data_IF_640410048647
#
_entry.id   IF_640410048647
#
_cell.length_a   1.000
_cell.length_b   1.000
_cell.length_c   1.000
_cell.angle_alpha   90.00
_cell.angle_beta   90.00
_cell.angle_gamma   90.00
#
_symmetry.space_group_name_H-M   'P 1'
#
loop_
_entity.id
_entity.type
_entity.pdbx_description
1 polymer ?
#
# COMPACT_ATOMS: atom_id res chain seq x y z
N UNK A 1 -1.58 -1.31 -5.44
CA UNK A 1 -1.23 0.13 -5.84
C UNK A 1 -1.06 0.78 -4.48
N UNK A 2 -0.69 1.44 -4.17
CA UNK A 2 -0.73 1.80 -2.40
C UNK A 2 -0.03 3.27 -2.25
N UNK A 3 0.26 3.97 -3.12
CA UNK A 3 0.29 5.47 -2.68
C UNK A 3 -1.11 6.02 -3.58
N UNK A 4 -1.47 6.90 -2.06
CA UNK A 4 -2.84 7.75 -1.91
C UNK A 4 -3.07 8.75 -3.50
N UNK A 5 -1.19 9.33 -3.36
CA UNK A 5 -1.02 10.59 -3.82
C UNK A 5 -1.13 10.29 -5.40
N UNK A 6 -0.26 9.14 -5.70
CA UNK A 6 -0.91 8.23 -7.44
C UNK A 6 -1.80 7.78 -7.55
N UNK A 7 -3.23 7.31 -6.62
CA UNK A 7 -4.71 7.20 -6.84
C UNK A 7 -4.91 8.74 -7.58
N UNK A 8 -4.89 9.09 -6.67
CA UNK A 8 -5.55 10.90 -6.66
C UNK A 8 -5.04 11.46 -8.21
N UNK A 9 -4.06 11.44 -8.49
CA UNK A 9 -3.31 11.98 -9.91
C UNK A 9 -4.13 11.08 -11.13
N UNK A 10 -4.36 9.56 -10.74
CA UNK A 10 -4.44 8.93 -11.55
C UNK A 10 -5.76 9.11 -12.01
N UNK A 11 -6.84 9.36 -10.35
CA UNK A 11 -8.11 9.51 -10.69
C UNK A 11 -8.51 11.12 -11.06
N UNK A 12 -7.89 12.26 -10.90
CA UNK A 12 -8.09 13.41 -11.37
C UNK A 12 -7.66 13.23 -13.14
N UNK A 13 -6.68 12.71 -13.36
CA UNK A 13 -6.44 12.48 -14.98
C UNK A 13 -7.42 12.04 -15.62
N UNK A 14 -7.64 10.80 -15.11
CA UNK A 14 -8.90 10.02 -15.74
C UNK A 14 -10.54 10.72 -15.81
N UNK A 15 -10.56 11.22 -14.71
CA UNK A 15 -11.73 12.16 -14.47
C UNK A 15 -11.63 13.82 -15.39
N UNK A 16 -10.68 14.04 -15.89
CA UNK A 16 -10.55 15.06 -16.57
C UNK A 16 -10.54 14.52 -18.13
N UNK A 17 -10.79 13.55 -18.22
CA UNK A 17 -10.72 12.72 -19.94
C UNK A 17 -9.05 13.26 -20.25
N UNK A 18 -8.06 13.29 -20.16
CA UNK A 18 -6.60 13.51 -20.29
C UNK A 18 -6.20 12.27 -21.26
N UNK A 19 -4.73 12.21 -21.64
CA UNK A 19 -4.87 11.31 -22.19
C UNK A 19 -3.63 10.43 -21.07
N UNK A 20 -4.22 8.83 -21.35
CA UNK A 20 -3.34 8.07 -19.95
C UNK A 20 -2.77 7.05 -20.55
N UNK A 21 -1.68 6.48 -19.90
CA UNK A 21 -1.07 5.13 -20.72
C UNK A 21 -0.53 4.78 -19.37
N UNK A 22 -1.21 3.95 -19.01
CA UNK A 22 -0.53 3.07 -17.61
C UNK A 22 0.10 1.89 -18.64
N UNK A 23 1.79 1.56 -18.01
CA UNK A 23 1.92 0.53 -17.58
C UNK A 23 2.27 -0.02 -16.28
N UNK A 24 2.01 -1.30 -16.50
CA UNK A 24 2.03 -2.51 -15.30
C UNK A 24 3.02 -2.89 -15.43
N UNK A 25 3.81 -2.97 -14.29
CA UNK A 25 5.34 -3.46 -13.94
C UNK A 25 5.10 -4.76 -12.63
N UNK A 26 3.96 -4.71 -12.07
CA UNK A 26 3.73 -6.22 -10.76
C UNK A 26 3.28 -7.30 -11.79
N UNK A 27 3.39 -8.90 -11.13
CA UNK A 27 2.99 -9.66 -11.77
C UNK A 27 1.52 -10.06 -12.00
N UNK A 28 0.96 -9.31 -11.54
CA UNK A 28 -0.70 -9.09 -11.22
C UNK A 28 -1.17 -8.62 -12.41
N UNK A 29 -0.40 -7.83 -13.47
CA UNK A 29 -1.26 -7.25 -14.39
C UNK A 29 -2.05 -6.44 -14.01
N UNK A 30 -3.30 -5.64 -15.32
CA UNK A 30 -4.06 -5.36 -15.29
C UNK A 30 -5.13 -5.48 -14.05
N UNK A 31 -5.01 -6.49 -13.31
CA UNK A 31 -5.98 -6.67 -12.35
C UNK A 31 -5.56 -5.72 -11.38
N UNK A 32 -4.16 -4.96 -10.92
CA UNK A 32 -4.42 -3.98 -10.03
C UNK A 32 -4.45 -2.74 -10.04
N UNK A 33 -5.38 -2.80 -11.35
CA UNK A 33 -6.59 -1.60 -11.63
C UNK A 33 -7.88 -2.06 -11.36
N UNK A 34 -8.48 -1.05 -10.05
CA UNK A 34 -9.70 -1.36 -10.10
C UNK A 34 -10.66 0.17 -10.44
N UNK A 35 -12.18 -0.42 -10.09
CA UNK A 35 -13.17 1.00 -10.08
C UNK A 35 -12.63 1.40 -11.57
N UNK A 36 -12.84 2.96 -11.39
CA UNK A 36 -12.51 3.36 -12.85
C UNK A 36 -12.01 3.04 -14.19
N UNK A 37 -10.43 2.77 -13.47
CA UNK A 37 -9.10 2.40 -13.99
C UNK A 37 -9.45 0.69 -14.26
N UNK A 38 -10.23 0.54 -14.02
CA UNK A 38 -10.01 -1.27 -14.36
C UNK A 38 -10.65 -0.95 -16.01
N UNK A 39 -11.32 0.06 -16.81
CA UNK A 39 -11.81 0.14 -18.43
C UNK A 39 -10.38 1.14 -18.99
N UNK A 40 -9.23 1.55 -18.32
CA UNK A 40 -8.66 1.80 -19.34
C UNK A 40 -7.78 0.53 -20.16
N UNK A 41 -7.79 1.40 -20.98
CA UNK A 41 -6.35 0.42 -21.86
C UNK A 41 -4.74 0.04 -21.01
N UNK A 42 -4.57 -0.23 -20.70
CA UNK A 42 -3.25 -0.49 -19.44
C UNK A 42 -2.26 -1.71 -20.49
N UNK A 43 -1.14 -1.02 -20.39
CA UNK A 43 -0.20 -2.36 -20.78
C UNK A 43 0.65 -2.88 -20.07
N UNK A 44 1.19 -4.53 -19.85
CA UNK A 44 1.80 -4.82 -18.85
C UNK A 44 3.12 -5.18 -19.57
N UNK A 45 4.54 -4.38 -18.75
CA UNK A 45 5.65 -4.33 -19.16
C UNK A 45 6.79 -5.76 -19.23
N UNK A 46 5.89 -6.68 -19.00
CA UNK A 46 6.54 -8.18 -18.73
C UNK A 46 6.30 -8.51 -20.39
N UNK A 47 5.54 -7.91 -21.37
CA UNK A 47 5.48 -8.38 -22.53
C UNK A 47 6.25 -7.31 -23.60
N UNK A 48 7.10 -8.05 -24.11
CA UNK A 48 7.99 -6.91 -25.32
C UNK A 48 7.07 -6.26 -26.30
N UNK A 49 6.52 -7.06 -26.95
CA UNK A 49 5.62 -6.38 -27.64
C UNK A 49 4.31 -5.26 -27.26
N UNK A 50 4.15 -5.47 -25.73
CA UNK A 50 3.26 -4.38 -25.39
C UNK A 50 4.58 -2.75 -25.16
N UNK A 51 5.17 -2.98 -24.22
CA UNK A 51 6.42 -2.31 -24.44
C UNK A 51 6.84 -1.47 -25.64
N UNK A 52 6.83 -2.12 -26.66
CA UNK A 52 6.84 -1.31 -27.88
C UNK A 52 5.72 -0.35 -28.35
N UNK A 53 4.31 -1.10 -28.23
CA UNK A 53 3.30 -0.31 -27.94
C UNK A 53 3.23 0.87 -27.35
N UNK A 54 3.48 0.67 -25.95
CA UNK A 54 3.49 1.58 -24.96
C UNK A 54 4.39 2.96 -25.60
N UNK A 55 5.87 2.94 -26.12
CA UNK A 55 6.58 3.95 -26.73
C UNK A 55 5.64 4.57 -27.83
N UNK A 56 5.11 3.66 -29.06
CA UNK A 56 4.45 4.11 -30.04
C UNK A 56 3.52 4.91 -29.78
N UNK A 57 2.36 4.43 -28.38
CA UNK A 57 1.83 5.35 -28.20
C UNK A 57 1.90 6.44 -27.73
N UNK A 58 2.56 7.21 -26.71
CA UNK A 58 3.60 8.08 -26.29
C UNK A 58 3.80 8.90 -27.56
N UNK A 59 4.60 8.49 -28.78
CA UNK A 59 4.63 9.08 -29.44
C UNK A 59 4.03 9.20 -30.29
N UNK A 60 2.68 8.74 -30.45
CA UNK A 60 1.46 9.30 -30.78
C UNK A 60 0.80 10.45 -30.32
N UNK A 61 1.14 10.36 -29.33
CA UNK A 61 0.24 11.80 -28.08
C UNK A 61 0.85 13.37 -28.59
N UNK A 62 2.43 12.58 -28.06
CA UNK A 62 3.37 13.55 -28.52
C UNK A 62 3.48 14.36 -29.67
N UNK A 63 3.08 13.43 -30.73
CA UNK A 63 3.10 14.32 -31.90
C UNK A 63 5.04 13.76 -32.14
N UNK A 64 5.85 13.01 -32.01
CA UNK A 64 6.92 12.81 -31.93
C UNK A 64 7.01 11.13 -32.44
N UNK A 65 7.79 11.08 -33.80
CA UNK A 65 8.21 9.40 -34.22
C UNK A 65 9.13 9.33 -33.89
N UNK A 66 9.01 7.87 -32.91
CA UNK A 66 9.70 6.98 -32.07
C UNK A 66 10.75 6.62 -32.62
N UNK A 67 12.35 6.43 -32.72
CA UNK A 67 12.92 5.52 -33.35
C UNK A 67 12.54 4.02 -33.67
N UNK A 68 13.29 3.44 -34.36
CA UNK A 68 12.89 2.00 -34.55
C UNK A 68 12.85 1.02 -33.72
N UNK A 69 12.24 0.04 -33.52
CA UNK A 69 11.88 -1.37 -32.52
C UNK A 69 13.70 -1.70 -32.34
N UNK A 70 13.92 -1.48 -33.22
CA UNK A 70 15.69 -2.47 -33.26
C UNK A 70 16.75 -1.22 -32.42
N UNK A 71 16.33 -0.35 -32.53
CA UNK A 71 17.31 0.58 -31.66
C UNK A 71 17.03 0.70 -30.03
N UNK A 72 16.06 0.12 -29.34
CA UNK A 72 16.23 -0.08 -28.13
C UNK A 72 15.84 -1.38 -27.64
N UNK A 73 15.93 -2.04 -28.51
CA UNK A 73 15.52 -3.65 -28.81
C UNK A 73 16.08 -4.29 -27.20
N UNK A 74 17.74 -4.00 -26.78
CA UNK A 74 18.44 -4.39 -26.44
C UNK A 74 18.09 -3.35 -24.76
N UNK A 75 17.86 -2.71 -24.45
CA UNK A 75 17.50 -2.21 -23.18
C UNK A 75 16.10 -2.89 -22.99
N UNK A 76 14.87 -3.16 -24.16
CA UNK A 76 13.44 -3.69 -23.66
C UNK A 76 13.89 -4.96 -22.91
N UNK A 77 14.72 -5.52 -23.33
CA UNK A 77 15.15 -6.96 -23.14
C UNK A 77 15.72 -7.27 -21.48
N UNK A 78 16.67 -6.02 -21.05
CA UNK A 78 17.52 -6.10 -20.11
C UNK A 78 16.10 -5.44 -18.95
N UNK A 79 15.45 -4.62 -19.46
CA UNK A 79 14.11 -3.77 -18.66
C UNK A 79 13.05 -4.66 -18.30
N UNK A 80 12.77 -5.85 -19.33
CA UNK A 80 11.95 -6.95 -18.67
C UNK A 80 12.77 -7.91 -17.58
N UNK A 81 13.79 -8.15 -18.22
CA UNK A 81 15.19 -9.46 -17.06
C UNK A 81 14.68 -8.58 -15.93
N UNK A 82 14.95 -7.08 -15.52
CA UNK A 82 15.30 -6.82 -14.28
C UNK A 82 13.70 -6.94 -13.32
N UNK A 83 12.76 -6.90 -13.70
CA UNK A 83 11.35 -6.88 -13.70
C UNK A 83 11.17 -8.39 -12.85
N UNK A 84 11.90 -9.27 -13.40
CA UNK A 84 11.62 -10.96 -12.86
C UNK A 84 12.53 -10.84 -11.96
N UNK A 85 13.83 -10.19 -11.15
CA UNK A 85 14.56 -10.15 -10.31
C UNK A 85 13.97 -9.50 -9.18
N UNK A 86 13.21 -7.98 -9.45
CA UNK A 86 12.97 -7.84 -8.87
C UNK A 86 11.64 -8.81 -7.28
N UNK A 87 10.93 -10.24 -7.88
CA UNK A 87 10.42 -10.59 -7.08
C UNK A 87 11.34 -11.82 -6.27
N UNK A 88 12.82 -11.55 -5.99
CA UNK A 88 14.03 -12.32 -5.54
C UNK A 88 14.67 -11.93 -4.82
N UNK A 89 14.52 -10.66 -4.59
CA UNK A 89 15.46 -9.97 -3.84
C UNK A 89 14.93 -9.87 -2.41
N UNK A 90 13.49 -10.38 -1.73
CA UNK A 90 12.85 -10.34 -0.37
C UNK A 90 13.88 -11.41 -0.20
N UNK A 91 15.34 -11.32 0.27
CA UNK A 91 16.14 -12.13 0.95
C UNK A 91 15.41 -12.22 2.79
N UNK A 92 14.72 -12.89 3.54
CA UNK A 92 14.22 -13.38 4.66
C UNK A 92 15.23 -12.69 5.61
N UNK A 93 15.14 -11.64 6.03
CA UNK A 93 15.71 -11.01 7.25
C UNK A 93 15.61 -12.03 8.21
N UNK A 94 16.81 -13.22 8.64
CA UNK A 94 17.26 -14.15 9.09
C UNK A 94 17.07 -13.23 11.07
N UNK A 95 15.67 -13.77 11.41
CA UNK A 95 15.83 -13.85 13.09
C UNK A 95 16.77 -14.25 13.52
N UNK A 96 18.04 -13.97 14.10
CA UNK A 96 18.78 -14.03 14.97
C UNK A 96 18.10 -14.11 16.68
N UNK A 97 17.55 -15.45 17.27
CA UNK A 97 17.02 -14.93 18.77
C UNK A 97 17.79 -14.92 19.64
N UNK A 98 17.34 -14.15 20.29
CA UNK A 98 17.63 -14.26 21.70
C UNK A 98 16.45 -13.24 22.44
N UNK A 99 15.41 -14.26 22.76
CA UNK A 99 14.47 -14.51 24.12
C UNK A 99 14.66 -14.05 25.24
N UNK A 100 14.13 -13.49 26.04
CA UNK A 100 12.72 -13.43 26.33
C UNK A 100 12.30 -12.20 26.94
N UNK A 101 10.77 -11.96 27.16
CA UNK A 101 9.55 -12.91 27.54
C UNK A 101 8.73 -12.49 26.51
N UNK A 102 7.37 -13.54 26.77
CA UNK A 102 6.26 -13.57 25.79
C UNK A 102 5.55 -12.82 27.16
N UNK A 103 4.45 -11.77 26.18
CA UNK A 103 3.30 -11.32 27.01
C UNK A 103 2.30 -11.33 26.33
N UNK A 104 1.26 -11.69 26.48
CA UNK A 104 -0.01 -11.92 25.60
C UNK A 104 -1.19 -10.77 25.12
N UNK A 105 -0.50 -10.32 23.83
CA UNK A 105 -1.51 -9.36 23.46
C UNK A 105 -2.64 -9.80 22.49
N UNK A 106 -2.52 -11.39 22.85
CA UNK A 106 -4.15 -12.04 21.84
C UNK A 106 -5.00 -11.91 22.26
N UNK A 107 -5.08 -11.24 23.79
CA UNK A 107 -6.56 -11.35 24.38
C UNK A 107 -7.16 -10.02 24.09
N UNK A 108 -6.35 -8.95 24.30
CA UNK A 108 -6.77 -7.57 23.92
C UNK A 108 -7.94 -7.17 22.82
N UNK A 109 -7.45 -8.00 21.69
CA UNK A 109 -8.28 -7.60 20.00
C UNK A 109 -8.96 -8.81 19.78
N UNK A 110 -9.36 -9.68 21.21
CA UNK A 110 -10.12 -11.35 21.21
C UNK A 110 -12.27 -10.65 19.93
N UNK A 111 -12.54 -9.33 20.21
CA UNK A 111 -13.67 -8.78 19.66
C UNK A 111 -13.33 -7.65 18.22
N UNK A 112 -12.34 -7.98 17.94
CA UNK A 112 -11.89 -6.20 17.36
C UNK A 112 -12.50 -6.62 15.83
N UNK A 113 -12.64 -8.05 15.34
CA UNK A 113 -13.21 -8.52 13.85
C UNK A 113 -14.64 -8.18 13.62
N UNK A 114 -15.51 -8.12 15.40
CA UNK A 114 -16.57 -8.15 15.21
C UNK A 114 -16.99 -6.21 15.54
N UNK A 115 -16.11 -5.71 15.96
CA UNK A 115 -16.23 -3.89 16.28
C UNK A 115 -15.53 -3.76 14.82
N UNK A 116 -14.67 -3.74 14.14
CA UNK A 116 -14.46 -3.67 12.37
C UNK A 116 -15.50 -3.88 11.74
N UNK A 117 -16.35 -4.79 11.76
CA UNK A 117 -17.17 -5.22 10.88
C UNK A 117 -18.52 -4.40 10.81
N UNK A 118 -19.17 -4.14 12.47
CA UNK A 118 -20.04 -3.02 12.77
C UNK A 118 -19.56 -1.61 12.22
N UNK A 119 -18.41 -1.13 12.66
CA UNK A 119 -17.76 0.16 12.46
C UNK A 119 -18.16 0.46 10.71
N UNK A 120 -17.91 -0.08 10.06
CA UNK A 120 -17.57 -0.08 8.64
C UNK A 120 -19.23 -0.53 7.94
N UNK A 121 -20.10 -1.01 8.69
CA UNK A 121 -21.40 -1.40 8.38
C UNK A 121 -21.97 0.25 9.11
N UNK A 122 -21.76 0.77 9.96
CA UNK A 122 -22.72 2.08 10.94
C UNK A 122 -22.10 3.14 9.70
N UNK A 123 -20.25 3.50 9.39
CA UNK A 123 -19.89 4.52 8.01
C UNK A 123 -20.12 3.83 6.58
N UNK A 124 -20.61 2.90 6.06
CA UNK A 124 -20.95 2.63 5.12
C UNK A 124 -22.32 1.51 4.61
N UNK A 125 -23.45 2.22 4.87
CA UNK A 125 -24.71 1.19 5.64
C UNK A 125 -25.40 0.39 4.04
N UNK A 126 -24.61 1.13 3.33
CA UNK A 126 -25.29 0.37 1.42
C UNK A 126 -24.28 0.26 0.71
N UNK A 127 -23.40 0.80 0.88
CA UNK A 127 -21.73 0.68 -0.03
C UNK A 127 -20.88 -0.79 0.36
N UNK A 128 -21.05 -1.25 -0.32
CA UNK A 128 -20.89 -2.86 0.00
C UNK A 128 -19.49 -2.93 -0.03
N UNK A 129 -18.54 -2.46 -1.23
CA UNK A 129 -17.47 -2.16 -1.54
C UNK A 129 -16.54 -1.20 -0.85
N UNK A 130 -17.42 0.18 -0.47
CA UNK A 130 -16.44 1.00 0.68
C UNK A 130 -16.63 0.37 2.06
N UNK A 131 -17.67 -0.81 2.41
CA UNK A 131 -17.40 -1.66 3.71
C UNK A 131 -16.26 -2.68 3.39
N UNK A 132 -15.85 -2.89 3.04
CA UNK A 132 -15.12 -4.39 1.87
C UNK A 132 -13.63 -3.50 2.44
N UNK A 133 -13.77 -1.96 1.54
CA UNK A 133 -12.52 -1.75 1.76
C UNK A 133 -11.96 -1.56 3.08
N UNK A 134 -13.12 -0.66 4.14
CA UNK A 134 -13.15 -0.34 5.22
C UNK A 134 -12.69 -1.78 6.30
N UNK A 135 -13.27 -2.65 5.94
CA UNK A 135 -12.88 -3.75 7.02
C UNK A 135 -11.43 -3.85 6.45
N UNK A 136 -11.19 -4.51 5.25
CA UNK A 136 -9.70 -4.73 4.67
C UNK A 136 -8.38 -3.56 5.92
N UNK A 137 -8.50 -2.40 5.42
CA UNK A 137 -7.90 -1.61 5.95
C UNK A 137 -8.01 -0.93 8.09
N UNK A 138 -8.95 -1.45 8.59
CA UNK A 138 -9.24 -1.48 9.95
C UNK A 138 -8.35 -2.99 10.40
N UNK A 139 -8.70 -4.24 9.40
CA UNK A 139 -7.93 -5.57 9.96
C UNK A 139 -6.49 -5.29 9.75
N UNK A 140 -5.61 -4.62 8.32
CA UNK A 140 -4.40 -4.05 8.79
C UNK A 140 -3.42 -3.29 9.75
N UNK A 141 -4.54 -2.48 10.12
CA UNK A 141 -4.17 -1.47 11.30
C UNK A 141 -4.55 -2.38 12.58
N UNK A 142 -5.10 -3.33 12.58
CA UNK A 142 -4.66 -4.46 13.95
C UNK A 142 -3.93 -5.21 13.78
N UNK A 143 -3.18 -5.71 13.07
CA UNK A 143 -1.92 -6.34 12.38
C UNK A 143 -0.90 -5.86 13.04
N UNK A 144 -0.70 -4.62 12.88
CA UNK A 144 0.29 -3.48 13.30
C UNK A 144 0.17 -2.83 14.69
N UNK A 145 -0.59 -2.61 15.09
CA UNK A 145 -1.44 -2.76 16.45
C UNK A 145 -0.53 -4.02 17.28
N UNK A 146 -0.98 -5.11 16.86
CA UNK A 146 -0.58 -6.44 17.47
C UNK A 146 0.99 -6.89 17.45
N UNK A 147 1.50 -6.01 16.30
CA UNK A 147 3.20 -5.79 16.49
C UNK A 147 3.75 -5.58 17.78
N UNK A 148 3.18 -4.97 18.96
CA UNK A 148 3.32 -4.65 20.18
C UNK A 148 3.93 -3.40 20.29
N UNK A 149 4.96 -2.92 21.57
CA UNK A 149 6.23 -2.15 21.50
C UNK A 149 7.28 -1.63 20.78
N UNK A 150 7.23 -1.20 20.35
CA UNK A 150 8.63 -0.72 19.21
C UNK A 150 10.05 -0.66 20.36
N UNK A 151 10.97 -1.58 20.05
CA UNK A 151 12.62 -1.92 20.92
C UNK A 151 13.08 -0.37 21.48
N UNK A 152 12.57 0.71 20.81
CA UNK A 152 13.20 2.14 21.20
C UNK A 152 12.32 2.79 22.05
N UNK A 153 11.20 2.39 22.05
CA UNK A 153 10.26 3.13 23.15
C UNK A 153 10.07 2.51 24.42
N UNK A 154 9.99 3.51 25.70
CA UNK A 154 9.82 3.12 26.80
C UNK A 154 8.51 2.17 27.16
N UNK A 155 8.23 1.16 27.86
CA UNK A 155 7.18 0.72 28.32
C UNK A 155 6.04 1.76 29.02
N UNK A 156 6.56 2.44 29.83
CA UNK A 156 5.79 3.18 30.09
C UNK A 156 4.70 4.19 28.94
N UNK A 157 5.70 4.88 28.70
CA UNK A 157 5.17 5.78 27.47
C UNK A 157 4.44 5.13 26.11
N UNK A 158 4.82 3.51 26.13
CA UNK A 158 4.42 3.08 25.22
C UNK A 158 2.70 2.27 25.52
N UNK A 159 2.47 2.09 26.83
CA UNK A 159 0.93 2.16 27.66
C UNK A 159 0.67 3.14 27.75
N UNK A 160 0.79 4.57 27.81
CA UNK A 160 0.43 5.65 27.47
C UNK A 160 -0.33 6.39 26.48
N UNK A 161 0.63 5.69 25.66
CA UNK A 161 0.05 6.09 23.73
C UNK A 161 -0.74 5.17 23.46
N UNK A 162 -0.67 3.98 24.01
CA UNK A 162 -1.44 2.85 23.61
C UNK A 162 -3.03 2.69 24.19
N UNK A 163 -2.92 3.47 25.66
CA UNK A 163 -4.36 4.22 26.22
C UNK A 163 -5.08 5.22 25.80
N UNK A 164 -4.10 6.04 25.47
CA UNK A 164 -4.63 7.56 24.33
C UNK A 164 -5.52 7.11 23.64
N UNK A 165 -4.46 6.26 22.48
CA UNK A 165 -5.34 5.66 21.28
C UNK A 165 -6.65 4.76 21.56
N UNK A 166 -6.31 4.31 22.17
CA UNK A 166 -7.11 3.53 22.15
C UNK A 166 -9.04 4.20 22.91
N UNK A 167 -8.58 5.05 23.71
CA UNK A 167 -9.66 5.71 23.66
C UNK A 167 -10.06 6.96 23.16
N UNK A 168 -9.38 7.63 22.65
CA UNK A 168 -9.29 8.99 20.71
C UNK A 168 -10.11 8.03 20.05
N UNK A 169 -9.70 7.01 19.30
CA UNK A 169 -10.51 6.29 18.58
C UNK A 169 -11.42 4.92 19.22
N UNK A 170 -12.22 4.53 19.47
CA UNK A 170 -12.25 3.62 20.28
C UNK A 170 -12.67 2.01 19.15
N UNK A 171 -13.70 2.67 17.65
CA UNK A 171 -13.59 1.61 17.06
C UNK A 171 -12.81 1.81 15.36
N UNK A 172 -12.35 2.83 15.60
CA UNK A 172 -11.46 3.15 15.14
C UNK A 172 -9.96 2.71 14.75
N UNK A 173 -9.29 1.42 14.46
CA UNK A 173 -8.16 0.69 14.22
C UNK A 173 -7.36 1.19 13.67
N UNK A 174 -7.43 1.76 12.57
CA UNK A 174 -6.80 2.87 11.57
C UNK A 174 -6.22 4.12 12.14
N UNK A 175 -7.43 5.03 12.68
CA UNK A 175 -7.21 6.08 13.12
C UNK A 175 -5.93 5.44 14.62
N UNK A 176 -5.82 4.40 15.18
CA UNK A 176 -5.22 4.19 16.55
C UNK A 176 -3.83 3.80 15.35
N UNK A 177 -3.47 3.31 14.84
CA UNK A 177 -2.16 2.91 14.83
C UNK A 177 -1.38 3.93 14.04
N UNK A 178 -2.48 5.01 13.14
CA UNK A 178 -1.57 6.25 12.91
C UNK A 178 -1.34 7.17 13.97
N UNK A 179 -2.15 7.48 14.95
CA UNK A 179 -2.07 8.39 15.76
C UNK A 179 -1.19 7.69 16.71
N UNK A 180 -0.69 6.44 17.25
CA UNK A 180 0.77 5.60 18.01
C UNK A 180 2.09 5.94 17.44
N UNK A 181 1.76 5.75 16.01
CA UNK A 181 2.84 6.42 15.07
C UNK A 181 3.51 7.46 15.05
N UNK A 182 2.43 8.32 15.10
CA UNK A 182 2.71 9.75 15.12
C UNK A 182 3.48 10.06 16.96
N UNK A 183 2.84 9.41 17.45
CA UNK A 183 3.60 9.59 19.05
C UNK A 183 5.03 9.14 19.23
N UNK A 184 4.75 8.17 18.56
CA UNK A 184 6.41 7.64 18.90
C UNK A 184 7.54 8.43 17.69
N UNK A 185 6.86 9.10 16.67
CA UNK A 185 8.00 9.79 15.96
C UNK A 185 8.35 10.91 16.51
N UNK A 186 7.06 11.59 17.55
CA UNK A 186 7.10 12.70 18.39
C UNK A 186 7.94 12.51 19.75
N UNK A 187 8.22 11.56 20.05
CA UNK A 187 8.67 10.93 21.38
C UNK A 187 10.25 10.98 20.73
N UNK A 188 10.44 10.30 19.78
CA UNK A 188 11.62 10.17 19.45
C UNK A 188 12.31 12.04 18.73
N UNK A 189 11.31 12.73 18.11
CA UNK A 189 12.07 13.90 17.91
C UNK A 189 12.61 14.87 19.23
N UNK A 190 11.95 14.62 20.79
CA UNK A 190 11.76 15.09 21.91
C UNK A 190 13.06 14.62 22.49
N UNK A 191 13.35 13.14 22.24
CA UNK A 191 14.53 12.72 22.72
C UNK A 191 16.15 12.97 21.60
N UNK A 192 16.00 13.51 20.70
CA UNK A 192 17.18 13.92 20.25
C UNK A 192 17.40 15.78 20.15
N UNK A 193 16.51 16.10 21.24
CA UNK A 193 16.61 17.75 21.37
C UNK A 193 17.37 17.54 23.21
#
# INVERSE_FOLDING_TARGET
>A
MNSHYVLFELGARWGAKKPLFPLITDNKGVSILKGPLQGINALVAHEEGQLFQFVADIGKELGIVPEGPNSYHGQMKQFIKSLANTGANEKPVKAQSSQPQKESNSEEYSGANEQIKEHCKQEWPDDFHMRAHCIAEQSKALLILQQGRPSDIEEDDFVTIRKKAARDWPSDFHMRAHQEKEQFEALRRLKDL
#
